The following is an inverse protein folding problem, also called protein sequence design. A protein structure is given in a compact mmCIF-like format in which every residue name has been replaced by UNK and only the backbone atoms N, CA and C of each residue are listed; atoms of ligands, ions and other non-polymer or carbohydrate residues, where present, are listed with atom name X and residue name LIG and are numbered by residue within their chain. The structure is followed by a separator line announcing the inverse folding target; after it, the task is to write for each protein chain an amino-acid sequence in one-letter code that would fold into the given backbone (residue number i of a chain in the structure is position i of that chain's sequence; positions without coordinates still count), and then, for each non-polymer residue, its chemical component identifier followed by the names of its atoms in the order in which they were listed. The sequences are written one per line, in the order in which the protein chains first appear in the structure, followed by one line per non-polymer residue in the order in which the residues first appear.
data_IF_932700672933
#
_entry.id   IF_932700672933
#
_cell.length_a   1.000
_cell.length_b   1.000
_cell.length_c   1.000
_cell.angle_alpha   90.00
_cell.angle_beta   90.00
_cell.angle_gamma   90.00
#
_symmetry.space_group_name_H-M   'P 1'
#
loop_
_entity.id
_entity.type
_entity.pdbx_description
1 polymer ?
#
# COMPACT_ATOMS: atom_id res chain seq x y z
N UNK A 1 62.72 31.39 47.45
CA UNK A 1 63.20 30.43 47.63
C UNK A 1 62.99 28.51 47.46
N UNK A 2 63.84 28.11 47.67
CA UNK A 2 63.57 26.45 47.20
C UNK A 2 62.76 25.93 48.13
N UNK A 3 62.39 24.81 47.72
CA UNK A 3 62.22 23.15 48.09
C UNK A 3 61.36 22.17 47.37
N UNK A 4 61.66 21.65 46.49
CA UNK A 4 62.00 19.97 46.73
C UNK A 4 60.45 19.41 46.35
N UNK A 5 59.91 18.94 45.13
CA UNK A 5 60.60 17.75 44.83
C UNK A 5 60.30 16.58 45.33
N UNK A 6 59.54 15.54 45.20
CA UNK A 6 59.59 13.90 44.99
C UNK A 6 58.92 13.14 45.05
N UNK A 7 58.75 12.33 44.07
CA UNK A 7 57.68 10.68 44.44
C UNK A 7 56.86 10.03 43.71
N UNK A 8 57.03 9.10 42.68
CA UNK A 8 56.41 8.06 42.24
C UNK A 8 54.76 7.38 42.60
N UNK A 9 54.03 7.42 41.25
CA UNK A 9 52.71 6.81 41.76
C UNK A 9 52.30 6.15 40.73
N UNK A 10 52.98 4.96 39.55
CA UNK A 10 52.94 3.80 38.36
C UNK A 10 50.69 3.65 39.12
N UNK A 11 49.87 3.79 38.38
CA UNK A 11 49.57 2.40 38.59
C UNK A 11 48.30 2.38 37.05
N UNK A 12 48.43 1.96 36.33
CA UNK A 12 47.42 1.12 35.19
C UNK A 12 46.19 0.97 35.59
N UNK A 13 45.13 1.91 35.20
CA UNK A 13 43.57 2.06 35.52
C UNK A 13 42.78 1.89 33.84
N UNK A 14 43.39 0.70 33.47
CA UNK A 14 42.67 0.40 32.03
C UNK A 14 40.85 0.23 32.30
N UNK A 15 40.32 0.78 32.82
CA UNK A 15 38.24 0.52 32.67
C UNK A 15 38.18 0.48 31.49
N UNK A 16 38.48 -0.59 31.12
CA UNK A 16 37.41 -1.47 29.87
C UNK A 16 35.68 -1.21 30.44
N UNK A 17 35.39 0.14 29.39
CA UNK A 17 33.78 0.15 29.37
C UNK A 17 33.48 -0.68 28.52
N UNK A 18 32.79 -2.00 29.03
CA UNK A 18 31.83 -2.72 27.84
C UNK A 18 30.59 -2.41 28.63
N UNK A 19 30.39 -1.72 27.60
CA UNK A 19 28.57 -1.10 27.12
C UNK A 19 28.21 -2.47 26.85
N UNK A 20 26.78 -2.45 26.76
CA UNK A 20 25.72 -3.49 26.36
C UNK A 20 25.84 -3.64 24.78
N UNK A 21 26.32 -4.80 24.65
CA UNK A 21 26.06 -5.18 22.87
C UNK A 21 24.35 -5.57 22.99
N UNK A 22 23.54 -5.70 23.82
CA UNK A 22 22.55 -6.18 23.14
C UNK A 22 21.01 -5.33 22.97
N UNK A 23 21.12 -4.56 22.89
CA UNK A 23 20.15 -3.26 22.57
C UNK A 23 19.85 -2.98 21.27
N UNK A 24 20.87 -3.27 20.34
CA UNK A 24 20.90 -2.91 18.66
C UNK A 24 20.25 -4.06 17.98
N UNK A 25 20.18 -5.21 18.44
CA UNK A 25 20.04 -6.27 17.70
C UNK A 25 18.23 -6.28 17.93
N UNK A 26 17.29 -5.73 19.06
CA UNK A 26 16.14 -5.69 19.49
C UNK A 26 15.48 -4.43 18.44
N UNK A 27 16.42 -3.19 18.34
CA UNK A 27 15.88 -2.43 17.81
C UNK A 27 16.24 -2.47 16.19
N UNK A 28 17.03 -3.30 15.76
CA UNK A 28 16.95 -3.65 13.77
C UNK A 28 15.53 -4.82 14.06
N UNK A 29 14.94 -5.78 14.68
CA UNK A 29 14.24 -6.54 14.69
C UNK A 29 12.52 -5.46 14.77
N UNK A 30 12.30 -4.16 15.07
CA UNK A 30 11.27 -3.67 15.12
C UNK A 30 11.65 -2.51 14.05
N UNK A 31 12.62 -2.04 13.48
CA UNK A 31 12.09 -1.81 12.06
C UNK A 31 11.08 -2.34 10.92
N UNK A 32 10.39 -2.89 11.51
CA UNK A 32 8.84 -3.39 10.36
C UNK A 32 8.33 -2.05 10.12
N UNK A 33 8.15 -1.61 8.82
CA UNK A 33 7.73 -0.37 8.84
C UNK A 33 6.12 -1.08 9.01
N UNK A 34 4.96 0.00 10.06
CA UNK A 34 3.95 -0.07 9.88
C UNK A 34 3.08 -0.95 9.72
N UNK A 35 2.54 -1.84 9.95
CA UNK A 35 1.64 -3.29 9.07
C UNK A 35 0.84 -2.67 7.99
N UNK A 36 0.34 -1.47 8.46
CA UNK A 36 -0.32 -1.02 7.08
C UNK A 36 0.40 -0.09 5.91
N UNK A 37 1.02 0.60 6.59
CA UNK A 37 1.73 0.97 5.53
C UNK A 37 3.10 -0.22 4.50
N UNK A 38 3.18 -1.51 5.39
CA UNK A 38 3.52 -2.88 4.25
C UNK A 38 2.54 -3.21 3.56
N UNK A 39 1.61 -2.93 3.89
CA UNK A 39 0.02 -3.21 3.10
C UNK A 39 -0.05 -2.06 2.01
N UNK A 40 -0.45 -1.32 1.80
CA UNK A 40 -0.53 -0.03 1.01
C UNK A 40 1.08 0.00 0.30
N UNK A 41 1.98 -0.58 0.78
CA UNK A 41 3.24 -1.06 -0.42
C UNK A 41 3.28 -2.09 -1.34
N UNK A 42 2.82 -3.17 -0.52
CA UNK A 42 2.53 -4.23 -0.90
C UNK A 42 1.41 -4.26 -2.38
N UNK A 43 0.15 -3.14 -2.36
CA UNK A 43 -1.09 -2.72 -3.07
C UNK A 43 -0.63 -1.87 -4.31
N UNK A 44 0.32 -1.08 -3.93
CA UNK A 44 0.99 -0.05 -5.10
C UNK A 44 1.87 -1.19 -6.05
N UNK A 45 2.73 -1.83 -5.38
CA UNK A 45 3.67 -2.99 -6.06
C UNK A 45 2.96 -3.89 -7.31
N UNK A 46 2.09 -4.84 -6.64
CA UNK A 46 0.82 -5.11 -7.57
C UNK A 46 0.08 -4.62 -8.73
N UNK A 47 0.06 -3.48 -8.57
CA UNK A 47 -0.81 -2.61 -9.45
C UNK A 47 0.30 -2.12 -10.15
N UNK A 48 1.72 -2.08 -9.96
CA UNK A 48 2.79 -1.61 -10.61
C UNK A 48 2.89 -2.79 -11.56
N UNK A 49 2.80 -4.32 -11.22
CA UNK A 49 2.86 -5.57 -11.89
C UNK A 49 1.94 -5.45 -13.14
N UNK A 50 0.73 -4.56 -12.79
CA UNK A 50 -0.58 -5.57 -13.88
C UNK A 50 -1.24 -4.49 -13.93
N UNK A 51 -1.21 -3.03 -13.80
CA UNK A 51 -2.07 -1.59 -14.45
C UNK A 51 -0.55 -1.34 -15.71
N UNK A 52 -1.47 -1.05 -16.89
CA UNK A 52 -0.89 -0.44 -18.40
C UNK A 52 -0.65 0.86 -17.51
N UNK A 53 -1.45 1.64 -16.90
CA UNK A 53 -1.50 3.02 -16.38
C UNK A 53 -0.81 3.44 -15.32
N UNK A 54 -0.39 2.28 -14.48
CA UNK A 54 0.78 2.46 -13.03
C UNK A 54 1.44 3.57 -13.49
N UNK A 55 1.44 4.29 -12.42
CA UNK A 55 2.70 5.55 -12.29
C UNK A 55 2.14 5.72 -10.83
N UNK A 56 2.99 6.34 -9.70
CA UNK A 56 2.99 6.11 -8.19
C UNK A 56 1.84 7.48 -7.89
N UNK A 57 2.22 8.69 -9.33
CA UNK A 57 0.72 9.58 -8.64
C UNK A 57 -0.41 9.58 -8.86
N UNK A 58 -0.50 8.26 -10.10
CA UNK A 58 -2.04 7.95 -10.07
C UNK A 58 -2.89 7.16 -9.53
N UNK A 59 -2.03 5.98 -8.86
CA UNK A 59 -2.13 4.66 -8.70
C UNK A 59 -2.60 5.01 -7.03
N UNK A 60 -2.10 5.97 -6.61
CA UNK A 60 -1.24 5.93 -5.21
C UNK A 60 -2.87 6.67 -4.48
N UNK A 61 -3.41 7.70 -4.62
CA UNK A 61 -4.50 7.96 -4.47
C UNK A 61 -6.17 7.17 -4.19
N UNK A 62 -6.16 6.14 -5.52
CA UNK A 62 -7.47 4.90 -5.20
C UNK A 62 -6.47 3.98 -4.08
N UNK A 63 -5.69 3.31 -4.13
CA UNK A 63 -5.03 2.52 -3.37
C UNK A 63 -5.10 2.89 -1.55
N UNK A 64 -4.96 4.38 -1.43
CA UNK A 64 -4.67 4.67 0.55
C UNK A 64 -6.40 5.28 0.31
N UNK A 65 -7.04 5.01 -0.94
CA UNK A 65 -8.72 5.15 -0.15
C UNK A 65 -9.15 4.03 0.08
N UNK A 66 -8.84 2.87 -0.40
CA UNK A 66 -9.24 1.60 -0.18
C UNK A 66 -8.62 1.54 1.32
N UNK A 67 -9.82 1.14 2.39
CA UNK A 67 -9.30 0.34 4.24
C UNK A 67 -8.05 -0.48 3.73
N UNK A 68 -6.57 -0.46 4.64
CA UNK A 68 -6.24 -1.66 5.09
C UNK A 68 -6.73 -3.06 4.97
N UNK A 69 -7.79 -3.22 5.81
CA UNK A 69 -8.28 -4.52 6.04
C UNK A 69 -9.14 -5.39 4.69
N UNK A 70 -9.36 -3.91 3.77
CA UNK A 70 -9.85 -4.89 2.52
C UNK A 70 -8.65 -4.84 1.33
N UNK A 71 -7.92 -4.11 1.47
CA UNK A 71 -6.29 -4.41 1.18
C UNK A 71 -5.76 -5.75 1.05
N UNK A 72 -5.41 -6.24 2.67
CA UNK A 72 -5.52 -7.48 3.07
C UNK A 72 -6.03 -9.04 1.89
N UNK A 73 -7.21 -8.52 2.09
CA UNK A 73 -8.03 -9.30 1.19
C UNK A 73 -8.01 -9.75 -0.26
N UNK A 74 -8.02 -8.09 -0.61
CA UNK A 74 -7.41 -8.32 -1.99
C UNK A 74 -5.84 -8.80 -2.52
N UNK A 75 -5.24 -8.50 -1.60
CA UNK A 75 -3.58 -8.80 -1.76
C UNK A 75 -3.35 -10.64 -1.98
N UNK A 76 -4.49 -11.31 -0.72
CA UNK A 76 -4.64 -12.44 -1.15
C UNK A 76 -5.31 -13.30 -1.50
N UNK A 77 -5.80 -12.79 -2.58
CA UNK A 77 -6.69 -12.93 -4.13
C UNK A 77 -5.41 -12.60 -4.94
N UNK A 78 -4.57 -11.90 -4.99
CA UNK A 78 -3.84 -11.38 -6.11
C UNK A 78 -4.38 -10.28 -7.02
N UNK A 79 -6.00 -9.76 -6.46
CA UNK A 79 -6.67 -8.74 -7.03
C UNK A 79 -5.61 -7.20 -7.31
N UNK A 80 -6.07 -6.78 -8.05
CA UNK A 80 -5.18 -5.46 -7.97
C UNK A 80 -5.79 -4.02 -8.51
N UNK A 81 -5.34 -2.85 -7.90
CA UNK A 81 -6.17 -1.66 -8.31
C UNK A 81 -5.33 -0.64 -9.44
N UNK A 82 -6.19 -0.81 -10.32
CA UNK A 82 -5.78 -0.17 -11.75
C UNK A 82 -5.97 1.46 -11.88
N UNK A 83 -5.30 2.38 -12.25
CA UNK A 83 -6.04 3.61 -12.63
C UNK A 83 -6.37 3.37 -14.28
N UNK A 84 -7.16 3.72 -14.71
CA UNK A 84 -7.45 3.72 -16.16
C UNK A 84 -8.70 4.82 -16.69
N UNK A 85 -7.58 5.48 -17.48
CA UNK A 85 -7.96 6.84 -18.09
C UNK A 85 -9.42 6.91 -19.41
N UNK A 86 -8.85 5.81 -19.89
CA UNK A 86 -10.15 5.50 -20.43
C UNK A 86 -11.89 5.12 -20.28
N UNK A 87 -11.82 4.80 -19.28
CA UNK A 87 -12.79 4.88 -18.32
C UNK A 87 -13.85 6.25 -18.01
N UNK A 88 -14.84 6.32 -18.56
CA UNK A 88 -15.63 8.00 -19.06
C UNK A 88 -15.38 8.21 -17.59
N UNK A 89 -16.04 9.54 -17.04
CA UNK A 89 -16.86 10.41 -16.07
C UNK A 89 -17.59 9.66 -15.35
N UNK A 90 -18.89 9.15 -16.38
CA UNK A 90 -19.82 8.63 -15.63
C UNK A 90 -20.46 7.31 -15.42
N UNK A 91 -19.21 6.40 -15.67
CA UNK A 91 -19.07 5.17 -15.14
C UNK A 91 -17.99 4.80 -14.75
N UNK A 92 -16.72 5.32 -13.38
CA UNK A 92 -15.67 6.02 -13.40
C UNK A 92 -14.96 4.12 -12.90
N UNK A 93 -15.45 3.37 -12.33
CA UNK A 93 -14.94 2.45 -11.41
C UNK A 93 -15.72 1.31 -11.81
N UNK A 94 -15.14 0.14 -12.18
CA UNK A 94 -15.16 -1.33 -13.16
C UNK A 94 -14.45 -2.32 -12.22
N UNK A 95 -14.62 -3.33 -11.84
CA UNK A 95 -14.68 -4.34 -11.58
C UNK A 95 -14.79 -5.88 -12.80
N UNK A 96 -13.47 -5.76 -13.24
CA UNK A 96 -13.03 -6.88 -14.02
C UNK A 96 -12.81 -8.16 -13.59
N UNK A 97 -13.88 -9.39 -13.30
CA UNK A 97 -14.16 -10.36 -12.51
C UNK A 97 -12.66 -11.24 -12.95
N UNK A 98 -12.64 -11.61 -14.23
CA UNK A 98 -11.81 -12.41 -15.06
C UNK A 98 -10.36 -12.64 -14.44
N UNK A 99 -10.00 -10.90 -14.38
CA UNK A 99 -8.94 -10.64 -14.55
C UNK A 99 -8.13 -9.88 -12.77
N UNK A 100 -9.28 -10.45 -12.08
CA UNK A 100 -9.12 -9.80 -10.42
C UNK A 100 -9.02 -7.94 -10.39
N UNK A 101 -9.18 -7.25 -11.20
CA UNK A 101 -8.93 -6.11 -11.17
C UNK A 101 -10.33 -4.70 -10.46
N UNK A 102 -9.68 -4.26 -10.05
CA UNK A 102 -10.75 -2.54 -9.80
C UNK A 102 -9.83 -1.84 -10.44
N UNK A 103 -10.33 -0.88 -11.37
CA UNK A 103 -10.38 -0.52 -12.25
C UNK A 103 -11.02 0.94 -11.81
N UNK A 104 -10.02 2.32 -11.55
CA UNK A 104 -10.66 3.76 -11.81
C UNK A 104 -10.34 4.70 -12.70
N UNK A 105 -11.43 5.46 -13.04
CA UNK A 105 -11.00 6.60 -14.01
C UNK A 105 -10.24 7.75 -12.62
N UNK A 106 -9.20 8.04 -13.30
CA UNK A 106 -8.27 9.31 -12.10
C UNK A 106 -8.69 10.68 -12.08
N UNK A 107 -9.44 10.29 -13.21
CA UNK A 107 -9.40 12.15 -13.58
C UNK A 107 -11.10 12.44 -12.84
N UNK A 108 -11.64 11.45 -12.34
CA UNK A 108 -13.23 11.05 -11.94
C UNK A 108 -12.94 11.55 -10.72
N UNK A 109 -13.41 12.70 -9.54
CA UNK A 109 -13.03 12.91 -8.50
C UNK A 109 -13.77 12.41 -7.16
N UNK A 110 -14.48 11.54 -7.76
CA UNK A 110 -15.48 10.94 -6.96
C UNK A 110 -15.09 9.49 -7.15
N UNK A 111 -13.79 9.16 -7.69
CA UNK A 111 -13.96 7.32 -8.59
C UNK A 111 -13.11 6.58 -7.32
N UNK A 112 -12.42 7.27 -6.50
CA UNK A 112 -11.27 6.95 -5.54
C UNK A 112 -12.64 6.46 -4.42
N UNK A 113 -13.52 7.30 -4.12
CA UNK A 113 -14.17 6.90 -2.88
C UNK A 113 -15.55 6.08 -3.49
N UNK A 114 -15.61 5.75 -4.30
CA UNK A 114 -16.64 4.67 -5.41
C UNK A 114 -15.87 3.46 -5.14
N UNK A 115 -14.00 3.31 -5.75
CA UNK A 115 -13.78 2.54 -5.69
C UNK A 115 -13.65 1.90 -4.38
N UNK A 116 -13.13 2.42 -2.75
CA UNK A 116 -12.92 2.30 -1.97
C UNK A 116 -14.13 1.54 -1.09
N UNK A 117 -15.26 1.95 -1.36
CA UNK A 117 -16.87 1.22 -0.65
C UNK A 117 -16.95 0.20 -1.59
N UNK A 118 -16.93 0.01 -2.89
CA UNK A 118 -17.34 -1.43 -3.44
C UNK A 118 -15.95 -2.61 -3.30
N UNK A 119 -15.00 -2.01 -2.92
CA UNK A 119 -13.78 -2.72 -3.22
C UNK A 119 -13.83 -3.34 -1.52
N UNK A 120 -14.33 -2.56 -0.53
CA UNK A 120 -14.47 -2.61 0.86
C UNK A 120 -15.51 -3.80 1.22
N UNK A 121 -16.72 -3.54 0.68
CA UNK A 121 -18.01 -4.22 0.21
C UNK A 121 -17.76 -5.60 -0.05
N UNK A 122 -16.98 -6.02 -1.00
CA UNK A 122 -16.53 -7.31 -1.70
C UNK A 122 -15.19 -8.05 -0.98
N UNK A 123 -14.59 -7.26 -0.08
CA UNK A 123 -13.36 -7.56 0.75
C UNK A 123 -14.06 -8.05 2.33
N UNK A 124 -15.29 -7.61 2.87
CA UNK A 124 -16.66 -8.24 3.63
C UNK A 124 -16.79 -9.40 3.59
N UNK A 125 -17.52 -9.09 2.82
CA UNK A 125 -18.60 -10.52 1.48
C UNK A 125 -17.51 -11.68 1.37
N UNK A 126 -16.20 -11.85 1.01
CA UNK A 126 -15.50 -12.48 0.29
C UNK A 126 -16.02 -12.84 -0.87
N UNK A 127 -17.04 -12.46 -1.27
CA UNK A 127 -17.79 -13.24 -2.65
C UNK A 127 -17.45 -11.90 -3.75
N UNK A 128 -16.54 -12.27 -5.20
CA UNK A 128 -15.96 -11.91 -5.91
C UNK A 128 -16.74 -12.02 -7.42
N UNK A 129 -17.66 -11.35 -7.40
CA UNK A 129 -17.99 -11.69 -9.24
C UNK A 129 -17.02 -12.00 -10.26
N UNK A 130 -17.57 -13.18 -10.94
CA UNK A 130 -16.60 -13.48 -11.99
C UNK A 130 -16.78 -12.51 -13.46
N UNK A 131 -17.67 -12.23 -13.24
CA UNK A 131 -18.29 -10.88 -14.34
C UNK A 131 -17.62 -9.81 -14.19
N UNK A 132 -17.80 -8.49 -15.15
CA UNK A 132 -17.80 -7.60 -15.11
C UNK A 132 -18.91 -7.18 -14.27
N UNK A 133 -18.32 -5.60 -13.58
CA UNK A 133 -19.39 -5.24 -12.69
C UNK A 133 -19.14 -3.56 -12.91
N UNK A 134 -19.56 -2.51 -13.38
CA UNK A 134 -19.67 -1.61 -13.54
C UNK A 134 -20.34 -0.53 -12.09
N UNK A 135 -19.43 0.70 -11.98
CA UNK A 135 -20.50 1.96 -10.97
C UNK A 135 -20.35 3.37 -11.78
N UNK A 136 -21.57 3.77 -11.90
CA UNK A 136 -22.02 4.83 -12.20
C UNK A 136 -21.49 5.86 -10.86
N UNK A 137 -20.88 7.39 -11.49
CA UNK A 137 -20.45 8.42 -10.37
C UNK A 137 -20.94 8.50 -9.06
N UNK A 138 -22.44 7.90 -8.86
CA UNK A 138 -23.26 8.05 -8.09
C UNK A 138 -23.04 7.10 -7.02
N UNK A 139 -22.54 5.82 -7.25
CA UNK A 139 -21.90 4.79 -7.12
C UNK A 139 -23.04 3.51 -7.18
N UNK A 140 -23.77 4.20 -7.75
CA UNK A 140 -25.15 2.76 -8.41
C UNK A 140 -24.31 2.13 -9.47
N UNK A 141 -24.73 0.82 -9.17
CA UNK A 141 -24.61 -0.25 -10.52
C UNK A 141 -25.33 0.34 -12.10
N UNK A 142 -24.24 0.43 -13.04
CA UNK A 142 -24.39 1.02 -14.19
C UNK A 142 -24.54 -0.27 -15.00
N UNK A 143 -26.03 -0.89 -15.20
CA UNK A 143 -26.29 -1.88 -15.79
C UNK A 143 -26.48 -1.66 -17.35
N UNK A 144 -26.05 -2.94 -18.56
CA UNK A 144 -25.77 -2.19 -19.45
C UNK A 144 -24.55 -2.07 -20.17
N UNK A 145 -23.52 -1.12 -18.92
CA UNK A 145 -22.50 -0.30 -19.78
C UNK A 145 -21.51 -1.05 -20.58
N UNK A 146 -21.11 -0.55 -21.55
CA UNK A 146 -19.78 -0.41 -22.26
C UNK A 146 -18.51 -0.01 -21.33
N UNK A 147 -17.67 -0.71 -21.16
CA UNK A 147 -16.68 -0.59 -20.86
C UNK A 147 -15.10 -0.88 -21.48
N UNK A 148 -14.36 -0.25 -21.85
CA UNK A 148 -12.94 -0.82 -22.63
C UNK A 148 -12.24 -2.19 -21.68
N UNK A 149 -11.82 -3.63 -22.66
CA UNK A 149 -11.36 -4.35 -21.78
C UNK A 149 -10.15 -4.36 -21.21
N UNK A 150 -10.24 -4.73 -20.20
CA UNK A 150 -8.50 -4.58 -19.48
C UNK A 150 -7.22 -5.05 -20.44
N UNK A 151 -6.49 -4.42 -20.42
CA UNK A 151 -5.43 -4.97 -20.42
C UNK A 151 -4.13 -5.26 -19.65
N UNK A 152 -3.18 -6.23 -19.30
CA UNK A 152 -2.55 -6.58 -18.39
C UNK A 152 -1.36 -5.76 -19.29
N UNK A 153 -0.35 -5.18 -18.14
CA UNK A 153 1.42 -4.91 -18.64
C UNK A 153 1.51 -6.18 -19.48
#
# INVERSE_FOLDING_TARGET
MNCKSRILGSSLGLLLLIAPHADAQKRRAQQQPPKDNATYTAALARSAETCPEHSDQRTRPGVVAVPAAALKVLESRGYALCPDTRLDTTTPVVWYGKQGVFAWNPASAGAPKILAAQAAAYARSEEFPGATVVWKSNGKLAEGALVPSFRKR
#
